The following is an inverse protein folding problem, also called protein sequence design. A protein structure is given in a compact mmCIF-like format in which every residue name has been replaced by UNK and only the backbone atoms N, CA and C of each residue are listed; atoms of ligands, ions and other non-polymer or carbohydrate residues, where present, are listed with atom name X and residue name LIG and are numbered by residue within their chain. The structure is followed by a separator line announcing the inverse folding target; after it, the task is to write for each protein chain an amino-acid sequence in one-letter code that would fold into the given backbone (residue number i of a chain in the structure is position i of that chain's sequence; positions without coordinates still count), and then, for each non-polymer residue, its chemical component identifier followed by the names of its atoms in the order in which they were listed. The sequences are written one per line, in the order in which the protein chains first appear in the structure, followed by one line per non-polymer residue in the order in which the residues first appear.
data_IF_073896489337
#
_entry.id   IF_073896489337
#
_cell.length_a   1.000
_cell.length_b   1.000
_cell.length_c   1.000
_cell.angle_alpha   90.00
_cell.angle_beta   90.00
_cell.angle_gamma   90.00
#
_symmetry.space_group_name_H-M   'P 1'
#
loop_
_entity.id
_entity.type
_entity.pdbx_description
1 polymer ?
#
# COMPACT_ATOMS: atom_id res chain seq x y z
N UNK A 1 18.55 34.89 -4.30
CA UNK A 1 18.64 33.26 -5.12
C UNK A 1 18.42 32.51 -4.36
N UNK A 2 17.40 31.78 -4.99
CA UNK A 2 16.74 30.65 -4.51
C UNK A 2 17.78 29.55 -4.48
N UNK A 3 17.87 28.46 -3.71
CA UNK A 3 18.54 27.04 -3.36
C UNK A 3 17.58 26.67 -2.19
N UNK A 4 15.95 26.34 -2.24
CA UNK A 4 15.84 25.09 -0.86
C UNK A 4 16.42 23.75 -2.11
N UNK A 5 17.28 23.21 -0.38
CA UNK A 5 17.86 21.71 -0.61
C UNK A 5 16.60 21.32 0.93
N UNK A 6 15.86 20.74 0.46
CA UNK A 6 15.42 19.58 1.19
C UNK A 6 16.13 18.18 1.09
N UNK A 7 16.76 17.71 1.86
CA UNK A 7 17.66 16.13 2.07
C UNK A 7 18.20 16.15 3.64
N UNK A 8 17.47 15.82 3.73
CA UNK A 8 17.93 15.77 5.68
C UNK A 8 19.47 14.82 5.77
N UNK A 9 20.44 15.37 6.60
CA UNK A 9 21.34 15.10 7.54
C UNK A 9 21.12 15.04 8.69
N UNK A 10 21.44 14.10 9.26
CA UNK A 10 21.82 13.44 10.62
C UNK A 10 22.56 12.30 10.77
N UNK A 11 23.41 12.91 10.47
CA UNK A 11 24.95 12.17 11.04
C UNK A 11 24.52 12.50 12.91
N UNK A 12 24.86 10.91 13.04
CA UNK A 12 25.23 10.89 14.66
C UNK A 12 26.26 10.03 14.87
N UNK A 13 27.83 10.45 14.90
CA UNK A 13 28.37 9.62 15.35
C UNK A 13 28.04 8.78 16.66
N UNK A 14 28.42 7.37 17.01
CA UNK A 14 28.43 6.71 17.99
C UNK A 14 29.95 6.62 18.79
N UNK A 15 30.26 7.33 19.66
CA UNK A 15 31.51 7.24 20.45
C UNK A 15 31.42 5.64 21.15
N UNK A 16 31.92 4.38 20.74
CA UNK A 16 32.01 3.32 21.92
C UNK A 16 33.24 3.10 21.53
N UNK A 17 34.07 2.93 23.03
CA UNK A 17 35.18 2.88 23.61
C UNK A 17 36.03 1.71 22.91
N UNK A 18 37.17 2.52 22.68
CA UNK A 18 38.32 1.65 22.74
C UNK A 18 38.87 -0.49 22.00
N UNK A 19 39.06 0.04 21.33
CA UNK A 19 40.24 -1.30 20.33
C UNK A 19 39.48 -1.59 18.76
N UNK A 20 40.19 -1.10 17.98
CA UNK A 20 39.74 -1.95 16.48
C UNK A 20 38.88 -1.49 15.41
N UNK A 21 39.97 -1.08 14.31
CA UNK A 21 39.79 -0.67 13.50
C UNK A 21 38.45 0.63 12.55
N UNK A 22 39.02 1.68 12.43
CA UNK A 22 37.73 2.58 11.70
C UNK A 22 38.39 2.02 10.14
N UNK A 23 37.38 1.15 9.33
CA UNK A 23 37.38 1.18 8.00
C UNK A 23 35.92 2.14 7.88
N UNK A 24 36.36 3.76 7.58
CA UNK A 24 35.48 4.68 7.14
C UNK A 24 34.60 4.47 5.45
N UNK A 25 34.10 3.49 5.84
CA UNK A 25 32.86 3.58 4.30
C UNK A 25 31.91 4.28 4.41
N UNK A 26 31.73 4.98 3.70
CA UNK A 26 30.41 5.48 3.52
C UNK A 26 29.47 4.37 2.53
N UNK A 27 28.70 3.53 3.71
CA UNK A 27 27.62 2.54 3.31
C UNK A 27 25.97 3.49 3.40
N UNK A 28 26.26 3.98 2.27
CA UNK A 28 24.90 4.53 1.69
C UNK A 28 24.17 3.33 1.88
N UNK A 29 22.99 3.50 2.61
CA UNK A 29 22.45 2.31 3.02
C UNK A 29 22.85 1.08 2.50
N UNK A 30 22.59 0.34 3.93
CA UNK A 30 22.79 -0.91 4.71
C UNK A 30 22.13 -2.26 4.05
N UNK A 31 21.00 -1.08 2.98
CA UNK A 31 19.48 -1.49 2.24
C UNK A 31 20.63 -2.04 0.75
N UNK A 32 21.57 -2.06 0.68
CA UNK A 32 22.23 -2.16 -1.13
C UNK A 32 22.99 -3.19 -1.28
N UNK A 33 23.71 -3.91 -0.26
CA UNK A 33 24.84 -5.10 -0.99
C UNK A 33 23.70 -6.13 -1.20
N UNK A 34 23.64 -7.17 -2.31
CA UNK A 34 23.21 -8.74 -2.45
C UNK A 34 24.11 -9.70 -1.30
N UNK A 35 25.03 -9.02 -1.01
CA UNK A 35 25.64 -10.27 0.13
C UNK A 35 25.02 -10.54 1.46
N UNK A 36 24.47 -9.28 2.26
CA UNK A 36 23.62 -9.23 3.27
C UNK A 36 22.41 -10.07 3.15
N UNK A 37 21.81 -10.53 2.32
CA UNK A 37 20.36 -10.66 2.52
C UNK A 37 20.65 -12.32 1.91
N UNK A 38 21.63 -12.75 1.44
CA UNK A 38 21.91 -14.49 1.58
C UNK A 38 21.78 -15.58 3.09
N UNK A 39 22.59 -14.39 3.68
CA UNK A 39 23.01 -15.13 5.27
C UNK A 39 21.79 -14.81 6.28
N UNK A 40 21.18 -15.85 6.89
CA UNK A 40 20.02 -15.84 7.74
C UNK A 40 20.25 -14.76 9.32
N UNK A 41 21.69 -14.89 9.61
CA UNK A 41 22.06 -13.95 10.77
C UNK A 41 21.95 -12.97 10.48
N UNK A 42 22.44 -12.35 9.22
CA UNK A 42 22.34 -10.99 8.72
C UNK A 42 20.64 -10.48 8.75
N UNK A 43 19.77 -10.61 8.38
CA UNK A 43 18.49 -10.85 7.90
C UNK A 43 17.95 -10.62 9.74
N UNK A 44 18.17 -11.39 10.03
CA UNK A 44 18.16 -11.34 11.74
C UNK A 44 18.07 -9.77 12.74
N UNK A 45 19.64 -9.86 12.19
CA UNK A 45 19.93 -8.78 12.98
C UNK A 45 19.69 -7.17 12.46
N UNK A 46 19.21 -7.29 11.27
CA UNK A 46 18.75 -5.87 10.38
C UNK A 46 17.17 -5.70 11.08
N UNK A 47 16.60 -7.10 11.02
CA UNK A 47 14.97 -6.87 11.48
C UNK A 47 14.85 -6.28 12.80
N UNK A 48 16.17 -7.05 14.10
CA UNK A 48 16.21 -6.43 15.43
C UNK A 48 16.82 -5.28 15.48
N UNK A 49 17.38 -4.45 14.77
CA UNK A 49 17.88 -3.15 14.15
C UNK A 49 16.66 -2.21 13.62
N UNK A 50 15.81 -2.74 13.06
CA UNK A 50 14.78 -1.83 12.41
C UNK A 50 13.95 -1.82 14.05
N UNK A 51 13.78 -3.24 14.64
CA UNK A 51 12.81 -2.79 15.64
C UNK A 51 13.34 -2.22 16.83
N UNK A 52 14.65 -2.35 17.04
CA UNK A 52 14.65 -1.16 17.95
C UNK A 52 14.75 0.06 17.71
N UNK A 53 15.02 0.60 16.43
CA UNK A 53 15.17 1.79 15.52
C UNK A 53 14.00 2.39 15.89
N UNK A 54 12.66 1.68 15.47
CA UNK A 54 11.39 2.06 15.08
C UNK A 54 11.06 2.29 16.81
N UNK A 55 11.61 1.20 17.98
CA UNK A 55 11.66 1.43 19.18
C UNK A 55 11.57 2.85 20.22
N UNK A 56 13.13 2.80 19.52
CA UNK A 56 13.86 4.23 19.98
C UNK A 56 13.01 5.23 19.73
N UNK A 57 13.05 5.06 18.01
CA UNK A 57 12.33 6.78 17.55
C UNK A 57 11.17 6.96 18.22
N UNK A 58 10.18 5.74 18.96
CA UNK A 58 8.84 5.70 19.80
C UNK A 58 9.58 6.50 21.24
N UNK A 59 10.78 6.16 22.01
CA UNK A 59 10.87 6.61 22.72
C UNK A 59 11.38 7.87 22.93
N UNK A 60 12.35 8.50 22.39
CA UNK A 60 13.11 9.17 22.12
C UNK A 60 12.24 10.33 22.02
N UNK A 61 10.98 10.42 22.08
CA UNK A 61 9.90 11.95 22.12
C UNK A 61 9.47 12.56 20.98
N UNK A 62 9.93 11.62 20.07
CA UNK A 62 9.69 12.62 18.34
C UNK A 62 7.90 11.87 18.53
N UNK A 63 7.49 10.87 19.00
CA UNK A 63 5.69 10.92 18.71
C UNK A 63 4.95 11.99 19.60
N UNK A 64 5.46 11.98 20.57
CA UNK A 64 4.97 13.23 21.35
C UNK A 64 4.52 14.72 21.00
N UNK A 65 5.49 14.72 20.45
CA UNK A 65 6.54 16.01 20.18
C UNK A 65 5.93 16.16 19.22
N UNK A 66 5.99 15.52 17.85
CA UNK A 66 5.06 15.58 16.22
C UNK A 66 3.56 15.19 16.44
N UNK A 67 2.95 15.13 17.45
CA UNK A 67 1.27 15.00 17.67
C UNK A 67 1.06 16.26 18.33
N UNK A 68 1.88 17.05 19.39
CA UNK A 68 1.73 18.20 19.92
C UNK A 68 2.05 19.33 18.61
N UNK A 69 3.27 19.60 18.18
CA UNK A 69 3.35 20.51 17.05
C UNK A 69 2.40 20.35 16.05
N UNK A 70 1.51 19.38 15.60
CA UNK A 70 0.71 19.17 14.41
C UNK A 70 -0.58 19.89 15.16
N UNK A 71 -1.16 19.27 16.47
CA UNK A 71 -2.25 20.28 17.49
C UNK A 71 -2.04 21.53 17.12
N UNK A 72 -0.58 22.60 17.54
CA UNK A 72 -0.92 24.05 17.11
C UNK A 72 -0.85 24.31 16.19
N UNK A 73 -0.16 23.57 15.08
CA UNK A 73 -0.24 24.07 13.33
C UNK A 73 -1.33 23.88 12.28
N UNK A 74 -2.54 23.09 12.83
CA UNK A 74 -2.96 22.15 11.95
C UNK A 74 -3.52 23.37 10.76
N UNK A 75 -2.73 23.00 9.41
CA UNK A 75 -3.73 23.40 7.85
C UNK A 75 -3.73 22.00 8.19
N UNK A 76 -5.51 22.54 6.83
CA UNK A 76 -6.27 21.13 6.40
C UNK A 76 -5.12 19.88 6.03
N UNK A 77 -5.78 18.43 5.92
CA UNK A 77 -5.03 17.32 5.39
C UNK A 77 -4.02 16.75 6.30
N UNK A 78 -3.37 17.47 7.32
CA UNK A 78 -2.27 16.62 8.37
C UNK A 78 -2.30 15.54 8.68
N UNK A 79 -3.39 15.13 9.17
CA UNK A 79 -3.97 13.56 9.85
C UNK A 79 -3.75 12.79 8.52
N UNK A 80 -4.38 13.19 7.41
CA UNK A 80 -4.66 12.73 6.06
C UNK A 80 -3.22 12.06 5.62
N UNK A 81 -2.28 12.60 5.51
CA UNK A 81 -1.06 12.75 5.10
C UNK A 81 -0.19 11.59 6.55
N UNK A 82 -0.22 11.90 7.56
CA UNK A 82 0.07 10.83 8.48
C UNK A 82 -0.12 9.07 7.62
N UNK A 83 -1.89 9.30 8.05
CA UNK A 83 -2.25 7.92 7.22
C UNK A 83 -1.46 7.48 6.30
N UNK A 84 -1.45 8.38 5.18
CA UNK A 84 -0.72 8.21 4.11
C UNK A 84 0.80 7.04 4.05
N UNK A 85 1.57 8.13 4.82
CA UNK A 85 2.69 7.84 5.39
C UNK A 85 3.18 6.26 5.87
N UNK A 86 2.34 6.27 6.92
CA UNK A 86 1.94 5.41 7.45
C UNK A 86 1.76 3.75 7.00
N UNK A 87 0.74 3.93 5.93
CA UNK A 87 0.32 3.13 4.91
C UNK A 87 1.72 2.86 4.02
N UNK A 88 2.50 3.75 3.53
CA UNK A 88 3.55 3.41 2.80
C UNK A 88 4.23 2.75 2.90
N UNK A 89 4.50 3.09 4.62
CA UNK A 89 5.53 1.97 5.04
C UNK A 89 5.26 1.01 5.28
N UNK A 90 3.83 0.38 5.86
CA UNK A 90 3.00 -0.68 6.01
C UNK A 90 3.28 -1.54 4.83
N UNK A 91 3.59 -0.61 3.42
CA UNK A 91 3.60 -1.68 2.01
C UNK A 91 5.18 -1.75 1.65
N UNK A 92 5.90 -0.99 2.20
CA UNK A 92 7.60 -1.17 1.95
C UNK A 92 8.10 -2.42 3.07
N UNK A 93 7.53 -2.77 4.40
CA UNK A 93 7.56 -3.87 4.71
C UNK A 93 7.37 -5.01 4.18
N UNK A 94 6.86 -5.23 3.08
CA UNK A 94 5.73 -6.36 2.92
C UNK A 94 7.04 -6.75 1.41
N UNK A 95 7.67 -5.81 1.09
CA UNK A 95 8.62 -5.66 -0.06
C UNK A 95 9.70 -6.50 -0.03
N UNK A 96 10.22 -6.58 2.12
CA UNK A 96 11.03 -6.97 1.93
C UNK A 96 11.14 -8.17 2.57
N UNK A 97 10.22 -8.78 2.57
CA UNK A 97 9.66 -10.30 3.55
C UNK A 97 9.78 -10.22 5.08
N UNK A 98 9.10 -8.86 5.72
CA UNK A 98 9.43 -8.41 7.11
C UNK A 98 7.92 -9.10 7.87
N UNK A 99 8.10 -9.12 9.18
CA UNK A 99 7.24 -9.76 9.90
C UNK A 99 5.74 -9.27 9.94
N UNK A 100 4.94 -9.74 9.82
CA UNK A 100 2.93 -9.74 9.57
C UNK A 100 2.71 -8.71 11.02
N UNK A 101 3.71 -9.03 11.88
CA UNK A 101 3.51 -8.44 13.68
C UNK A 101 3.20 -6.86 13.01
N UNK A 102 4.55 -6.47 12.68
CA UNK A 102 5.04 -5.08 12.61
C UNK A 102 4.18 -4.31 11.84
N UNK A 103 3.51 -5.50 10.46
CA UNK A 103 2.71 -4.59 9.38
C UNK A 103 1.74 -4.18 10.06
N UNK A 104 0.96 -5.09 10.68
CA UNK A 104 -0.44 -5.26 11.78
C UNK A 104 -0.38 -4.43 12.64
N UNK A 105 0.59 -3.41 13.65
CA UNK A 105 1.05 -2.61 13.98
C UNK A 105 0.73 -0.94 13.46
N UNK A 106 1.34 -1.27 12.23
CA UNK A 106 2.02 0.62 11.42
C UNK A 106 0.18 0.58 10.64
N UNK A 107 -0.53 -0.61 10.64
CA UNK A 107 -1.64 -0.54 10.00
C UNK A 107 -2.37 -0.01 10.81
N UNK A 108 -2.86 -0.40 12.13
CA UNK A 108 -3.10 0.09 13.34
C UNK A 108 -2.82 1.59 13.35
N UNK A 109 -1.77 1.82 13.51
CA UNK A 109 -1.54 3.45 13.54
C UNK A 109 -2.35 4.35 12.45
N UNK A 110 -1.81 3.58 11.38
CA UNK A 110 -2.57 4.46 9.96
C UNK A 110 -4.24 4.65 10.09
N UNK A 111 -4.62 3.72 10.26
CA UNK A 111 -6.21 3.59 10.71
C UNK A 111 -6.75 4.43 11.88
N UNK A 112 -5.77 4.41 13.26
CA UNK A 112 -5.74 5.74 13.91
C UNK A 112 -6.00 7.09 13.79
N UNK A 113 -4.75 7.31 12.35
CA UNK A 113 -4.67 8.49 11.99
C UNK A 113 -5.87 8.92 10.87
N UNK A 114 -6.56 8.14 10.08
CA UNK A 114 -7.59 7.91 9.33
C UNK A 114 -9.00 8.53 10.01
N UNK A 115 -9.33 7.52 11.08
CA UNK A 115 -10.57 7.96 11.79
C UNK A 115 -10.07 9.64 12.24
N UNK A 116 -8.74 10.01 12.39
CA UNK A 116 -9.37 11.44 13.19
C UNK A 116 -9.01 12.36 12.02
N UNK A 117 -8.47 12.04 10.62
CA UNK A 117 -8.80 12.79 9.89
C UNK A 117 -10.46 13.14 9.49
N UNK A 118 -11.04 11.96 9.36
CA UNK A 118 -12.62 11.72 8.50
C UNK A 118 -12.96 12.67 9.91
N UNK A 119 -12.84 12.68 11.35
CA UNK A 119 -13.81 13.81 12.00
C UNK A 119 -13.32 15.46 12.39
N UNK A 120 -12.13 15.62 11.40
CA UNK A 120 -11.42 17.05 11.72
C UNK A 120 -11.54 17.74 10.47
N UNK A 121 -11.26 16.93 9.17
CA UNK A 121 -11.43 17.53 8.24
C UNK A 121 -12.66 18.05 8.07
N UNK A 122 -12.84 19.46 7.52
CA UNK A 122 -14.18 20.25 7.59
C UNK A 122 -14.11 20.31 5.47
N UNK A 123 -12.67 20.50 4.95
CA UNK A 123 -13.10 20.73 3.52
C UNK A 123 -13.09 18.97 2.74
N UNK A 124 -13.99 19.33 1.86
CA UNK A 124 -15.32 18.86 1.09
C UNK A 124 -14.35 17.78 0.41
N UNK A 125 -13.37 18.40 -0.48
CA UNK A 125 -12.28 17.82 -1.14
C UNK A 125 -11.15 16.43 -0.29
N UNK A 126 -10.77 17.49 0.58
CA UNK A 126 -9.81 16.24 1.42
C UNK A 126 -10.89 15.35 2.11
N UNK A 127 -11.81 15.26 2.27
CA UNK A 127 -12.92 14.54 3.20
C UNK A 127 -13.09 13.24 1.85
N UNK A 128 -13.09 13.65 0.83
CA UNK A 128 -13.34 12.31 -0.55
C UNK A 128 -12.23 12.23 -0.34
N UNK A 129 -11.23 12.30 -0.34
CA UNK A 129 -9.92 12.24 -0.67
C UNK A 129 -9.09 10.74 1.23
N UNK A 130 -9.76 11.57 2.08
CA UNK A 130 -10.03 11.10 3.13
C UNK A 130 -10.78 9.41 3.31
N UNK A 131 -12.36 9.39 2.48
CA UNK A 131 -12.77 8.45 3.05
C UNK A 131 -12.66 7.49 1.41
N UNK A 132 -11.43 7.75 0.68
CA UNK A 132 -10.65 6.74 -0.35
C UNK A 132 -9.41 6.66 0.71
N UNK A 133 -8.69 6.41 1.26
CA UNK A 133 -7.56 6.35 1.45
C UNK A 133 -8.27 5.24 2.89
N UNK A 134 -9.09 5.43 3.54
CA UNK A 134 -10.08 5.37 4.57
C UNK A 134 -10.25 3.58 4.34
N UNK A 135 -10.97 3.96 2.78
CA UNK A 135 -11.27 2.32 2.36
C UNK A 135 -10.49 1.55 1.89
N UNK A 136 -9.15 1.88 1.69
CA UNK A 136 -7.73 1.42 1.43
C UNK A 136 -7.19 0.70 2.82
N UNK A 137 -7.12 1.62 3.44
CA UNK A 137 -6.78 0.97 4.75
C UNK A 137 -7.23 -0.21 5.10
N UNK A 138 -8.68 0.17 5.38
CA UNK A 138 -9.36 -1.33 5.71
C UNK A 138 -9.49 -2.73 5.05
N UNK A 139 -9.23 -2.23 3.68
CA UNK A 139 -9.08 -3.03 2.77
C UNK A 139 -7.55 -4.09 3.01
N UNK A 140 -6.26 -3.34 3.22
CA UNK A 140 -5.41 -3.87 3.74
C UNK A 140 -5.22 -4.49 5.05
N UNK A 141 -5.91 -3.45 6.12
CA UNK A 141 -6.52 -4.47 7.56
C UNK A 141 -7.01 -5.50 7.21
N UNK A 142 -8.29 -6.15 6.42
CA UNK A 142 -8.69 -7.14 6.22
C UNK A 142 -8.33 -8.34 6.22
N UNK A 143 -6.92 -8.64 5.88
CA UNK A 143 -6.11 -9.45 6.26
C UNK A 143 -5.84 -10.31 7.43
N UNK A 144 -6.25 -8.91 8.76
CA UNK A 144 -5.73 -9.04 9.62
C UNK A 144 -6.66 -9.35 11.24
N UNK A 145 -7.89 -10.69 11.31
CA UNK A 145 -8.90 -10.69 12.46
C UNK A 145 -10.25 -10.66 11.82
N UNK A 146 -10.93 -9.95 11.86
CA UNK A 146 -12.54 -10.33 11.47
C UNK A 146 -12.60 -9.41 9.49
N UNK A 147 -12.61 -10.27 9.04
CA UNK A 147 -12.34 -10.14 7.42
C UNK A 147 -13.20 -9.48 6.83
N UNK A 148 -14.63 -9.92 6.62
CA UNK A 148 -15.86 -9.42 6.78
C UNK A 148 -16.31 -7.85 6.90
N UNK A 149 -16.06 -8.00 8.28
CA UNK A 149 -16.34 -6.59 8.83
C UNK A 149 -15.99 -5.30 8.13
N UNK A 150 -14.18 -5.61 8.06
CA UNK A 150 -13.68 -4.26 7.11
C UNK A 150 -13.38 -4.30 6.03
N UNK A 151 -14.06 -5.39 5.21
CA UNK A 151 -14.65 -4.85 3.67
C UNK A 151 -15.70 -4.63 3.56
N UNK A 152 -16.65 -5.05 4.43
CA UNK A 152 -17.99 -3.99 4.48
C UNK A 152 -17.65 -2.39 4.42
N UNK A 153 -16.92 -2.03 5.97
CA UNK A 153 -16.60 -0.93 6.09
C UNK A 153 -15.81 -0.50 4.80
N UNK A 154 -14.81 -0.95 4.28
CA UNK A 154 -14.25 -0.86 3.51
C UNK A 154 -14.97 -0.09 2.19
N UNK A 155 -16.21 -0.65 1.80
CA UNK A 155 -17.51 -0.65 0.29
C UNK A 155 -17.61 0.67 1.35
N UNK A 156 -18.10 0.85 2.74
CA UNK A 156 -19.08 1.68 3.03
C UNK A 156 -18.29 3.34 3.21
N UNK A 157 -16.74 3.28 3.26
CA UNK A 157 -16.22 4.37 3.42
C UNK A 157 -15.91 4.85 1.92
N UNK A 158 -16.00 3.79 0.47
CA UNK A 158 -15.23 4.14 -0.80
C UNK A 158 -16.66 4.85 -1.29
N UNK A 159 -17.54 4.15 -1.33
CA UNK A 159 -18.63 4.42 -1.33
C UNK A 159 -18.82 6.08 -1.03
N UNK A 160 -18.80 6.85 0.25
CA UNK A 160 -19.06 7.48 0.39
C UNK A 160 -18.01 8.54 -0.55
N UNK A 161 -16.67 8.57 -0.70
CA UNK A 161 -15.88 8.95 -1.32
C UNK A 161 -15.99 9.41 -2.89
N UNK A 162 -16.82 8.45 -3.52
CA UNK A 162 -18.04 8.22 -4.76
C UNK A 162 -18.99 9.81 -4.99
N UNK A 163 -19.65 9.93 -3.85
CA UNK A 163 -20.07 10.44 -4.27
C UNK A 163 -19.62 12.19 -4.28
N UNK A 164 -18.68 12.60 -3.27
CA UNK A 164 -18.22 13.83 -3.68
C UNK A 164 -16.94 13.75 -4.56
N UNK A 165 -16.59 12.50 -5.33
CA UNK A 165 -15.39 12.60 -6.21
C UNK A 165 -15.40 11.17 -7.52
N UNK A 166 -16.70 11.24 -8.30
CA UNK A 166 -16.80 10.06 -8.99
C UNK A 166 -16.35 9.77 -10.04
N UNK A 167 -14.59 10.67 -10.32
CA UNK A 167 -14.04 11.26 -11.54
C UNK A 167 -12.78 9.95 -11.17
N UNK A 168 -12.23 9.82 -10.09
CA UNK A 168 -10.67 9.11 -9.55
C UNK A 168 -11.52 7.28 -9.55
N UNK A 169 -10.82 7.11 -10.64
CA UNK A 169 -10.21 5.50 -11.20
C UNK A 169 -10.28 4.27 -10.09
N UNK A 170 -9.05 4.59 -9.04
CA UNK A 170 -8.62 4.33 -8.08
C UNK A 170 -9.58 3.86 -7.09
N UNK A 171 -10.99 4.73 -6.85
CA UNK A 171 -11.60 4.58 -6.04
C UNK A 171 -12.76 3.52 -6.53
N UNK A 172 -12.74 3.34 -7.69
CA UNK A 172 -13.78 2.04 -8.15
C UNK A 172 -12.91 1.12 -8.69
N UNK A 173 -11.29 0.45 -8.23
CA UNK A 173 -10.79 0.00 -8.46
C UNK A 173 -10.40 -0.49 -6.88
N UNK A 174 -10.67 0.10 -6.15
CA UNK A 174 -10.41 -0.53 -4.96
C UNK A 174 -11.75 -1.20 -4.27
N UNK A 175 -12.77 -0.29 -4.36
CA UNK A 175 -14.24 -1.12 -4.30
C UNK A 175 -14.39 -2.35 -5.21
N UNK A 176 -13.59 -2.61 -6.59
CA UNK A 176 -13.83 -3.66 -7.37
C UNK A 176 -13.04 -4.99 -6.73
N UNK A 177 -11.61 -4.54 -5.84
CA UNK A 177 -11.48 -5.64 -4.97
C UNK A 177 -11.60 -5.87 -3.61
N UNK A 178 -12.37 -4.84 -3.16
CA UNK A 178 -13.00 -5.32 -1.99
C UNK A 178 -14.34 -6.12 -2.50
N UNK A 179 -15.13 -5.90 -2.86
CA UNK A 179 -16.37 -6.55 -3.39
C UNK A 179 -15.75 -8.38 -3.94
N UNK A 180 -14.70 -8.11 -4.63
CA UNK A 180 -14.21 -9.32 -5.04
C UNK A 180 -14.06 -10.07 -3.88
N UNK A 181 -12.88 -9.90 -2.62
CA UNK A 181 -12.68 -9.90 -1.49
C UNK A 181 -14.06 -10.79 -0.71
N UNK A 182 -15.06 -10.04 -0.77
CA UNK A 182 -16.49 -10.59 -0.10
C UNK A 182 -16.77 -11.42 -1.02
N UNK A 183 -16.88 -11.93 -2.08
CA UNK A 183 -17.34 -12.83 -3.07
C UNK A 183 -18.31 -12.71 -3.91
N UNK A 184 -18.62 -11.34 -3.77
CA UNK A 184 -19.77 -10.65 -4.77
C UNK A 184 -18.79 -10.38 -6.37
N UNK A 185 -18.62 -11.35 -7.20
CA UNK A 185 -17.67 -11.28 -8.40
C UNK A 185 -17.93 -10.21 -9.23
N UNK A 186 -19.72 -10.71 -10.08
CA UNK A 186 -20.14 -9.54 -10.58
C UNK A 186 -20.18 -7.97 -10.27
N UNK A 187 -20.36 -7.94 -9.31
CA UNK A 187 -20.40 -6.29 -9.15
C UNK A 187 -18.81 -5.43 -8.68
N UNK A 188 -17.55 -6.46 -8.58
CA UNK A 188 -16.93 -6.52 -8.67
C UNK A 188 -16.20 -6.13 -10.07
N UNK A 189 -16.67 -6.99 -11.33
CA UNK A 189 -16.72 -6.77 -12.55
C UNK A 189 -16.98 -5.47 -13.02
N UNK A 190 -18.04 -5.00 -12.83
CA UNK A 190 -18.91 -3.56 -13.05
C UNK A 190 -18.13 -2.72 -12.07
N UNK A 191 -17.32 -2.79 -11.02
CA UNK A 191 -16.48 -1.88 -10.61
C UNK A 191 -15.06 -1.51 -11.54
N UNK A 192 -14.79 -2.55 -11.73
CA UNK A 192 -13.14 -2.61 -12.87
C UNK A 192 -13.53 -2.28 -14.00
N UNK A 193 -14.88 -2.50 -14.89
CA UNK A 193 -15.26 -1.80 -16.03
C UNK A 193 -15.40 -0.45 -15.40
N UNK A 194 -15.76 0.04 -14.91
CA UNK A 194 -16.18 1.30 -14.12
C UNK A 194 -14.56 1.92 -13.93
N UNK A 195 -13.74 1.35 -13.96
CA UNK A 195 -12.24 2.25 -13.24
C UNK A 195 -11.45 2.23 -14.49
N UNK A 196 -12.10 1.39 -15.87
CA UNK A 196 -11.32 1.08 -16.82
C UNK A 196 -11.80 2.21 -18.01
N UNK A 197 -12.64 2.41 -17.93
CA UNK A 197 -13.39 4.10 -18.62
C UNK A 197 -13.01 5.27 -18.24
N UNK A 198 -12.98 5.33 -16.26
CA UNK A 198 -12.47 6.81 -16.08
C UNK A 198 -10.95 7.01 -16.02
N UNK A 199 -10.16 5.58 -16.60
CA UNK A 199 -8.45 5.49 -16.84
C UNK A 199 -8.57 5.89 -18.06
N UNK A 200 -7.66 7.57 -18.03
CA UNK A 200 -6.84 7.90 -19.58
C UNK A 200 -5.66 6.95 -19.89
N UNK A 201 -5.01 6.31 -18.76
CA UNK A 201 -4.16 4.98 -18.69
C UNK A 201 -4.31 4.12 -18.30
N UNK A 202 -4.04 3.14 -19.03
CA UNK A 202 -4.94 1.90 -19.10
C UNK A 202 -3.77 1.35 -17.74
N UNK A 203 -4.36 1.01 -16.51
CA UNK A 203 -3.19 0.04 -15.51
C UNK A 203 -3.03 -1.21 -15.77
N UNK A 204 -2.16 -1.73 -15.80
CA UNK A 204 -2.25 -3.68 -15.83
C UNK A 204 -3.00 -3.90 -14.78
N UNK A 205 -2.80 -3.31 -13.12
CA UNK A 205 -3.12 -3.91 -11.90
C UNK A 205 -4.80 -4.38 -12.45
N UNK A 206 -5.49 -2.87 -12.98
CA UNK A 206 -6.99 -3.11 -12.45
C UNK A 206 -7.23 -4.29 -13.83
N UNK A 207 -7.10 -4.35 -14.70
CA UNK A 207 -6.98 -5.45 -15.82
C UNK A 207 -6.86 -6.92 -15.41
N UNK A 208 -5.88 -7.23 -14.75
CA UNK A 208 -5.08 -8.70 -13.71
C UNK A 208 -6.55 -8.68 -12.75
N UNK A 209 -7.01 -7.65 -12.11
CA UNK A 209 -8.38 -7.57 -11.30
C UNK A 209 -8.99 -8.11 -11.44
N UNK A 210 -9.68 -7.44 -12.95
CA UNK A 210 -11.05 -8.18 -13.64
C UNK A 210 -11.03 -9.13 -14.42
N UNK A 211 -9.69 -10.07 -14.72
CA UNK A 211 -9.16 -11.13 -15.09
C UNK A 211 -9.28 -12.21 -14.04
N UNK A 212 -9.28 -11.92 -12.70
CA UNK A 212 -9.58 -12.72 -11.79
C UNK A 212 -10.76 -12.82 -11.62
N UNK A 213 -11.36 -11.84 -10.87
CA UNK A 213 -13.22 -11.66 -10.76
C UNK A 213 -13.70 -12.62 -11.85
N UNK A 214 -13.51 -12.41 -13.50
CA UNK A 214 -14.39 -13.18 -14.21
C UNK A 214 -14.18 -14.65 -14.16
N UNK A 215 -12.99 -15.01 -14.16
CA UNK A 215 -12.37 -16.60 -13.61
C UNK A 215 -13.36 -16.91 -12.68
N UNK A 216 -13.21 -16.30 -11.46
CA UNK A 216 -13.79 -16.75 -10.30
C UNK A 216 -15.89 -16.75 -10.39
N UNK A 217 -16.40 -16.20 -11.56
CA UNK A 217 -17.71 -16.40 -12.17
C UNK A 217 -18.03 -17.97 -12.71
N UNK A 218 -16.74 -18.31 -13.03
CA UNK A 218 -16.92 -19.36 -14.00
C UNK A 218 -17.79 -20.00 -15.36
N UNK A 219 -18.51 -18.78 -15.90
CA UNK A 219 -19.43 -19.10 -17.24
C UNK A 219 -18.44 -18.83 -18.33
N UNK A 220 -18.69 -19.77 -19.51
CA UNK A 220 -17.93 -20.07 -20.47
C UNK A 220 -17.34 -18.81 -21.20
N UNK A 221 -18.25 -18.13 -21.18
CA UNK A 221 -17.94 -16.42 -21.77
C UNK A 221 -16.56 -16.04 -20.64
N UNK A 222 -17.10 -15.55 -19.48
CA UNK A 222 -16.24 -15.08 -18.61
C UNK A 222 -15.04 -15.80 -18.40
N UNK A 223 -14.82 -16.96 -18.67
CA UNK A 223 -13.53 -17.62 -19.05
C UNK A 223 -12.87 -16.94 -20.14
N UNK A 224 -12.88 -16.90 -21.58
CA UNK A 224 -13.26 -15.90 -22.92
C UNK A 224 -12.27 -14.84 -22.14
N UNK A 225 -13.26 -14.31 -21.71
CA UNK A 225 -12.85 -12.88 -21.50
C UNK A 225 -11.76 -12.27 -20.12
N UNK A 226 -11.71 -13.50 -19.54
CA UNK A 226 -10.44 -13.64 -18.18
C UNK A 226 -9.34 -13.57 -18.86
N UNK A 227 -9.15 -14.80 -19.75
CA UNK A 227 -7.61 -14.89 -20.89
C UNK A 227 -7.90 -13.91 -21.51
N UNK A 228 -8.70 -13.24 -22.31
CA UNK A 228 -8.49 -11.76 -22.98
C UNK A 228 -8.14 -10.79 -22.35
N UNK A 229 -8.33 -10.92 -20.84
CA UNK A 229 -7.96 -9.69 -19.98
C UNK A 229 -6.44 -9.84 -19.73
N UNK A 230 -5.79 -11.12 -19.23
CA UNK A 230 -4.71 -11.40 -18.96
C UNK A 230 -3.48 -11.14 -19.91
N UNK A 231 -3.65 -11.59 -21.26
CA UNK A 231 -3.22 -11.81 -22.45
C UNK A 231 -3.26 -9.89 -22.67
N UNK A 232 -4.11 -9.17 -22.39
CA UNK A 232 -3.78 -7.58 -22.47
C UNK A 232 -2.59 -7.38 -20.88
N UNK A 233 -2.76 -7.90 -19.84
CA UNK A 233 -1.30 -7.37 -19.13
C UNK A 233 -0.42 -7.72 -19.74
N UNK A 234 -0.20 -9.06 -20.36
CA UNK A 234 0.94 -9.21 -20.71
C UNK A 234 1.96 -8.83 -22.09
N UNK A 235 1.05 -8.09 -22.67
CA UNK A 235 1.17 -7.48 -23.99
C UNK A 235 1.54 -6.25 -23.54
N UNK A 236 1.74 -5.37 -22.77
CA UNK A 236 1.90 -4.16 -21.77
C UNK A 236 3.22 -4.02 -21.60
N UNK A 237 3.81 -3.18 -21.98
CA UNK A 237 6.05 -2.38 -20.76
C UNK A 237 4.88 -2.41 -19.82
N UNK A 238 6.22 -2.79 -19.08
CA UNK A 238 6.08 -2.63 -17.75
C UNK A 238 7.01 -1.88 -17.05
N UNK A 239 7.53 -1.00 -16.58
CA UNK A 239 8.54 -0.15 -15.92
C UNK A 239 8.25 -0.06 -14.65
N UNK A 240 7.29 -0.60 -13.70
CA UNK A 240 7.22 -0.42 -12.18
C UNK A 240 7.67 -2.21 -11.98
N UNK A 241 8.15 -2.21 -10.73
CA UNK A 241 8.44 -3.74 -10.24
C UNK A 241 7.03 -4.34 -9.37
N UNK A 242 5.93 -3.50 -9.16
CA UNK A 242 4.98 -4.09 -9.33
C UNK A 242 4.69 -4.62 -10.52
N UNK A 243 4.33 -3.66 -11.43
CA UNK A 243 4.05 -4.56 -13.07
C UNK A 243 4.54 -5.97 -13.03
N UNK A 244 5.81 -6.10 -12.96
CA UNK A 244 6.35 -7.48 -13.17
C UNK A 244 6.25 -8.39 -12.30
N UNK A 245 6.25 -8.07 -11.23
CA UNK A 245 5.07 -8.95 -10.42
C UNK A 245 3.72 -9.85 -10.38
N UNK A 246 3.19 -8.28 -11.08
CA UNK A 246 1.73 -8.74 -11.72
C UNK A 246 1.72 -9.76 -13.23
N UNK A 247 2.53 -8.93 -13.80
CA UNK A 247 3.08 -9.73 -14.81
C UNK A 247 3.26 -11.35 -14.97
N UNK A 248 4.26 -11.31 -13.83
CA UNK A 248 4.30 -13.11 -13.48
C UNK A 248 3.45 -13.61 -13.41
N UNK A 249 2.37 -13.05 -12.39
CA UNK A 249 1.29 -14.01 -11.07
C UNK A 249 0.18 -13.95 -13.16
N UNK A 250 0.09 -13.25 -13.81
CA UNK A 250 -1.21 -13.47 -14.74
C UNK A 250 -0.40 -14.29 -15.71
N UNK A 251 0.60 -14.67 -15.84
CA UNK A 251 1.29 -15.82 -16.80
C UNK A 251 1.27 -16.70 -16.18
N UNK A 252 0.90 -16.99 -15.16
CA UNK A 252 0.24 -18.66 -14.22
C UNK A 252 -0.84 -18.18 -14.52
N UNK A 253 -2.41 -17.44 -14.11
CA UNK A 253 -3.38 -17.45 -14.32
C UNK A 253 -3.63 -17.62 -15.80
N UNK A 254 -3.34 -17.28 -16.84
CA UNK A 254 -3.24 -17.09 -18.30
C UNK A 254 -3.35 -18.78 -18.86
N UNK A 255 -2.19 -19.22 -18.10
CA UNK A 255 -1.48 -21.13 -18.72
C UNK A 255 -2.83 -21.42 -18.12
N UNK A 256 -3.32 -21.44 -16.97
CA UNK A 256 -4.02 -21.92 -16.01
C UNK A 256 -5.67 -21.86 -16.81
N UNK A 257 -5.90 -20.34 -17.52
CA UNK A 257 -6.82 -20.69 -18.39
C UNK A 257 -7.32 -21.28 -19.64
N UNK A 258 -5.97 -21.55 -20.21
CA UNK A 258 -6.07 -22.16 -21.36
C UNK A 258 -6.43 -23.50 -21.20
N UNK A 259 -6.01 -24.21 -20.06
CA UNK A 259 -6.13 -25.59 -19.64
C UNK A 259 -7.78 -25.95 -19.78
N UNK A 260 -8.73 -25.20 -19.75
CA UNK A 260 -9.99 -25.33 -19.41
C UNK A 260 -10.77 -24.72 -20.82
N UNK A 261 -10.04 -24.15 -21.76
CA UNK A 261 -11.02 -23.48 -22.49
C UNK A 261 -11.01 -24.93 -23.80
#
# INVERSE_FOLDING_TARGET
MVTRLWKYPLIKTCIAGTVGYLTVGLVDSVDSSPILDDDEKWRKYRSDFYEYYFKFADIVGKCHYIEEQYRTNTPSGSYLRCAIDSLEKAHQIIRFDSDDRLRRKVLRKAHRYVIKAATVEEDEDLRAETHKWYGLIMLKRSKYGNKEKRLLKAIDELEKALVTNSIDPQIWYYLGIAKYKLGEYQQAIDCHLRAKELERNECPQNQYHLGLAQKQLNTPKSRLDACSAFEQVLTKHCDSITDRVIRRAAIREFRECEEYI
#
